data_IF_127989398363
#
_entry.id   IF_127989398363
#
_cell.length_a   1.000
_cell.length_b   1.000
_cell.length_c   1.000
_cell.angle_alpha   90.00
_cell.angle_beta   90.00
_cell.angle_gamma   90.00
#
_symmetry.space_group_name_H-M   'P 1'
#
loop_
_entity.id
_entity.type
_entity.pdbx_description
1 polymer ?
#
# COMPACT_ATOMS: atom_id res chain seq x y z
N UNK A 1 -2.29 -14.06 -0.62
CA UNK A 1 -3.52 -14.19 0.34
C UNK A 1 -2.85 -13.59 1.88
N UNK A 2 -1.66 -14.06 1.91
CA UNK A 2 -0.55 -13.17 2.60
C UNK A 2 -0.62 -11.98 2.28
N UNK A 3 -0.15 -11.69 1.20
CA UNK A 3 0.37 -10.50 0.75
C UNK A 3 -0.88 -9.12 0.23
N UNK A 4 -1.91 -9.92 0.40
CA UNK A 4 -3.09 -9.12 0.40
C UNK A 4 -3.60 -8.59 1.79
N UNK A 5 -3.19 -9.07 2.56
CA UNK A 5 -3.73 -8.81 3.97
C UNK A 5 -2.51 -7.66 4.48
N UNK A 6 -1.26 -7.99 3.85
CA UNK A 6 -0.09 -6.74 3.78
C UNK A 6 -0.51 -5.72 3.48
N UNK A 7 -1.12 -5.76 1.92
CA UNK A 7 -0.96 -4.15 1.47
C UNK A 7 -2.52 -4.15 2.04
N UNK A 8 -3.40 -4.46 2.47
CA UNK A 8 -4.74 -4.44 3.37
C UNK A 8 -4.45 -3.30 4.61
N UNK A 9 -3.48 -3.64 5.43
CA UNK A 9 -3.15 -2.82 6.92
C UNK A 9 -2.31 -2.13 6.26
N UNK A 10 -1.23 -2.16 4.92
CA UNK A 10 -0.39 -1.40 4.80
C UNK A 10 -1.23 0.03 4.49
N UNK A 11 -2.33 0.13 3.67
CA UNK A 11 -3.46 1.06 3.19
C UNK A 11 -4.19 1.80 4.05
N UNK A 12 -4.50 0.68 5.03
CA UNK A 12 -5.37 1.19 6.09
C UNK A 12 -4.54 1.94 7.20
N UNK A 13 -3.15 2.04 7.32
CA UNK A 13 -2.59 2.56 8.75
C UNK A 13 -2.16 4.12 7.21
N UNK A 14 -2.01 4.03 6.30
CA UNK A 14 -1.67 5.48 5.47
C UNK A 14 -3.32 6.01 5.40
N UNK A 15 -3.86 5.78 5.50
CA UNK A 15 -5.25 6.43 5.06
C UNK A 15 -5.05 7.38 6.57
N UNK A 16 -4.93 6.42 7.97
CA UNK A 16 -5.36 6.78 9.13
C UNK A 16 -4.59 7.72 9.49
N UNK A 17 -3.51 7.75 8.91
CA UNK A 17 -2.14 8.87 8.98
C UNK A 17 -2.56 9.78 8.13
N UNK A 18 -3.01 9.87 7.04
CA UNK A 18 -3.86 11.17 6.21
C UNK A 18 -2.71 11.21 5.50
N UNK A 19 -1.94 9.87 5.15
CA UNK A 19 -0.97 10.36 3.34
C UNK A 19 -1.56 9.73 2.50
N UNK A 20 -2.73 9.47 2.38
CA UNK A 20 -3.45 9.07 1.32
C UNK A 20 -4.84 9.42 1.76
N UNK A 21 -5.51 8.90 0.61
CA UNK A 21 -6.91 9.32 0.87
C UNK A 21 -7.37 7.83 0.91
N UNK A 22 -8.72 7.22 0.97
CA UNK A 22 -9.45 6.40 0.63
C UNK A 22 -9.71 5.85 -0.83
N UNK A 23 -10.12 6.95 -1.37
CA UNK A 23 -9.59 6.45 -2.98
C UNK A 23 -8.82 6.55 -3.44
N UNK A 24 -7.50 7.06 -3.30
CA UNK A 24 -6.43 6.45 -3.59
C UNK A 24 -6.10 5.29 -3.37
N UNK A 25 -6.33 4.87 -2.46
CA UNK A 25 -6.10 3.36 -2.04
C UNK A 25 -6.86 2.50 -2.44
N UNK A 26 -8.18 2.96 -3.14
CA UNK A 26 -8.21 1.90 -3.90
C UNK A 26 -8.25 2.05 -5.30
N UNK A 27 -7.62 3.20 -6.07
CA UNK A 27 -7.02 3.01 -6.82
C UNK A 27 -5.84 2.17 -7.04
N UNK A 28 -5.12 2.25 -6.18
CA UNK A 28 -4.12 1.40 -6.01
C UNK A 28 -4.29 0.09 -6.01
N UNK A 29 -4.98 -0.47 -5.32
CA UNK A 29 -5.64 -1.62 -5.17
C UNK A 29 -5.79 -2.01 -6.84
N UNK A 30 -7.15 -1.80 -7.63
CA UNK A 30 -7.56 -2.05 -8.63
C UNK A 30 -6.06 -1.58 -9.36
N UNK A 31 -5.11 -1.25 -9.37
CA UNK A 31 -3.93 -1.24 -10.24
C UNK A 31 -2.96 -2.76 -10.22
N UNK A 32 -3.30 -2.86 -9.05
CA UNK A 32 -2.08 -4.31 -8.45
C UNK A 32 -3.17 -5.41 -9.13
N UNK A 33 -4.36 -5.46 -9.27
CA UNK A 33 -5.47 -6.22 -9.54
C UNK A 33 -5.05 -6.41 -10.86
N UNK A 34 -5.00 -5.37 -11.39
CA UNK A 34 -4.82 -5.38 -12.95
C UNK A 34 -3.30 -5.61 -13.41
N UNK A 35 -2.62 -5.22 -13.05
CA UNK A 35 -1.24 -5.74 -13.12
C UNK A 35 -0.82 -7.51 -12.97
N UNK A 36 -1.72 -7.57 -11.64
CA UNK A 36 -1.41 -8.86 -11.76
C UNK A 36 -2.32 -10.03 -12.61
N UNK A 37 -3.53 -9.56 -12.99
CA UNK A 37 -4.18 -10.03 -13.87
C UNK A 37 -3.62 -10.29 -15.28
N UNK A 38 -3.01 -9.28 -16.19
CA UNK A 38 -2.25 -8.68 -17.82
C UNK A 38 -0.81 -9.45 -17.44
N UNK A 39 0.03 -9.41 -16.18
CA UNK A 39 1.61 -9.38 -16.37
C UNK A 39 2.05 -10.38 -15.10
N UNK A 40 0.45 -10.59 -14.42
CA UNK A 40 1.28 -11.54 -13.66
C UNK A 40 2.38 -11.22 -12.37
N UNK A 41 2.42 -9.41 -12.70
CA UNK A 41 3.10 -9.20 -11.69
C UNK A 41 2.59 -8.54 -9.63
N UNK A 42 2.81 -9.02 -9.04
CA UNK A 42 2.35 -8.95 -7.89
C UNK A 42 3.33 -7.40 -6.76
N UNK A 43 2.92 -6.47 -7.51
CA UNK A 43 4.03 -5.04 -6.79
C UNK A 43 2.46 -4.65 -5.68
N UNK A 44 3.35 -4.78 -4.11
CA UNK A 44 2.91 -4.51 -2.86
C UNK A 44 1.93 -2.67 -3.23
N UNK A 45 1.16 -2.81 -2.64
CA UNK A 45 0.25 -1.03 -2.79
C UNK A 45 1.14 -0.08 -2.30
N UNK A 46 2.63 0.03 -1.57
CA UNK A 46 3.40 1.04 -1.40
C UNK A 46 4.29 1.48 -2.12
N UNK A 47 4.62 0.02 -3.19
CA UNK A 47 5.74 0.68 -4.73
C UNK A 47 4.72 0.78 -5.47
N UNK A 48 3.54 0.58 -5.46
CA UNK A 48 2.25 1.42 -6.31
C UNK A 48 2.42 2.80 -6.28
N UNK A 49 1.59 3.18 -4.93
CA UNK A 49 1.72 4.78 -4.47
C UNK A 49 2.88 5.10 -4.66
N UNK A 50 4.15 4.80 -3.85
CA UNK A 50 5.40 5.45 -4.82
C UNK A 50 5.61 5.70 -5.41
N UNK A 51 5.60 5.01 -6.69
CA UNK A 51 5.32 5.14 -8.24
C UNK A 51 4.74 6.04 -8.71
N UNK A 52 3.63 6.34 -8.11
CA UNK A 52 2.52 7.38 -8.81
C UNK A 52 2.99 8.71 -7.81
N UNK A 53 3.87 8.52 -7.18
CA UNK A 53 3.94 10.11 -6.43
C UNK A 53 3.28 10.32 -5.29
N UNK A 54 2.21 9.24 -4.86
CA UNK A 54 1.37 9.68 -3.84
C UNK A 54 1.53 10.03 -2.50
N UNK A 55 2.95 8.15 -2.56
CA UNK A 55 3.36 8.24 -1.51
C UNK A 55 4.92 9.07 -1.20
N UNK A 56 5.80 9.31 -0.33
CA UNK A 56 7.21 9.01 -0.62
C UNK A 56 7.64 7.95 0.46
N UNK A 57 9.09 7.78 -0.14
CA UNK A 57 9.72 6.97 0.35
C UNK A 57 9.53 6.59 2.09
N UNK A 58 9.54 8.01 2.51
CA UNK A 58 9.54 8.47 3.91
C UNK A 58 8.70 7.52 4.71
N UNK A 59 7.19 8.39 4.07
CA UNK A 59 5.91 7.97 4.29
C UNK A 59 5.81 6.59 4.51
N UNK A 60 6.36 5.64 3.20
CA UNK A 60 6.17 4.77 3.85
C UNK A 60 6.89 3.62 4.51
N UNK A 61 8.38 4.47 4.72
CA UNK A 61 8.77 3.50 5.89
C UNK A 61 8.50 4.13 7.11
N UNK A 62 7.57 5.26 7.33
CA UNK A 62 6.68 4.99 9.01
C UNK A 62 5.41 4.46 8.71
N UNK A 63 5.10 4.09 8.05
CA UNK A 63 3.64 2.59 7.81
C UNK A 63 4.64 1.80 8.63
N UNK A 64 5.21 1.24 7.39
CA UNK A 64 6.05 -0.15 7.49
C UNK A 64 6.90 0.04 9.51
N UNK A 65 7.21 1.04 10.10
CA UNK A 65 7.79 0.64 11.03
C UNK A 65 6.40 0.49 12.33
N UNK A 66 5.34 1.03 11.67
CA UNK A 66 3.87 0.80 12.27
C UNK A 66 3.75 -0.45 12.48
N UNK A 67 3.87 -1.49 11.73
CA UNK A 67 3.81 -3.13 11.77
C UNK A 67 4.54 -3.33 12.37
N UNK A 68 5.93 -3.37 13.00
CA UNK A 68 6.91 -4.26 13.91
C UNK A 68 5.90 -3.44 15.29
N UNK A 69 5.35 -2.02 15.72
CA UNK A 69 5.24 -2.16 16.78
C UNK A 69 3.65 -2.82 16.62
N UNK A 70 2.92 -2.82 15.91
CA UNK A 70 1.64 -3.75 16.10
C UNK A 70 1.85 -5.34 16.38
N UNK A 71 3.37 -5.70 16.15
CA UNK A 71 3.12 -7.29 16.39
C UNK A 71 3.38 -7.72 17.40
N UNK A 72 3.10 -6.48 18.63
CA UNK A 72 3.23 -7.22 20.28
C UNK A 72 1.67 -7.66 20.65
#
# INVERSE_FOLDING_TARGET
MVEKELDKRFGTIAVKKGFITQEQFIQAFRIQIEENLEKGEHRLIGAILLDQGIMTMQQIDEVIGMFGKNQK
#
